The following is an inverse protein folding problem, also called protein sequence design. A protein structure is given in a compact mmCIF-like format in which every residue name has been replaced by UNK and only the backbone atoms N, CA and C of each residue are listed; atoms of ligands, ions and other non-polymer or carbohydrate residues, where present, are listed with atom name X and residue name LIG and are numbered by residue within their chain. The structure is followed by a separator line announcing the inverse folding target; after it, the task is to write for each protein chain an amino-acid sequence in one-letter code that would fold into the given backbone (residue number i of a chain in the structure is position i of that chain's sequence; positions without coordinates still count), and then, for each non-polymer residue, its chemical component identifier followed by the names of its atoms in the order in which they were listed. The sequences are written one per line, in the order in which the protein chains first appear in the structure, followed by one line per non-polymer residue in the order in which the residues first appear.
data_IF_375993832243
#
_entry.id   IF_375993832243
#
_cell.length_a   1.000
_cell.length_b   1.000
_cell.length_c   1.000
_cell.angle_alpha   90.00
_cell.angle_beta   90.00
_cell.angle_gamma   90.00
#
_symmetry.space_group_name_H-M   'P 1'
#
loop_
_entity.id
_entity.type
_entity.pdbx_description
1 polymer ?
#
# COMPACT_ATOMS: atom_id res chain seq x y z
N UNK A 1 22.33 -42.02 -10.79
CA UNK A 1 23.16 -40.64 -9.67
C UNK A 1 22.30 -39.61 -10.65
N UNK A 2 21.19 -38.84 -10.08
CA UNK A 2 20.03 -38.57 -10.32
C UNK A 2 20.41 -37.16 -9.43
N UNK A 3 21.08 -35.92 -9.95
CA UNK A 3 20.93 -34.46 -9.04
C UNK A 3 19.28 -34.09 -8.93
N UNK A 4 18.69 -33.74 -8.23
CA UNK A 4 17.99 -33.41 -8.35
C UNK A 4 18.36 -31.51 -8.02
N UNK A 5 17.84 -30.61 -8.86
CA UNK A 5 17.91 -28.95 -8.91
C UNK A 5 16.76 -28.63 -8.18
N UNK A 6 17.27 -28.29 -6.83
CA UNK A 6 16.35 -27.21 -5.79
C UNK A 6 16.42 -26.41 -6.07
N UNK A 7 15.54 -26.22 -7.18
CA UNK A 7 15.00 -24.52 -7.66
C UNK A 7 15.01 -23.63 -6.57
N UNK A 8 16.01 -22.13 -7.01
CA UNK A 8 15.79 -21.36 -6.06
C UNK A 8 14.61 -20.87 -5.43
N UNK A 9 14.21 -20.71 -3.88
CA UNK A 9 13.10 -20.29 -3.18
C UNK A 9 13.38 -18.40 -3.06
N UNK A 10 12.32 -17.86 -3.84
CA UNK A 10 12.65 -16.24 -3.18
C UNK A 10 12.31 -15.75 -2.07
N UNK A 11 11.53 -16.57 -0.97
CA UNK A 11 11.01 -16.15 0.73
C UNK A 11 12.12 -15.68 0.84
N UNK A 12 13.62 -15.57 1.15
CA UNK A 12 14.64 -16.02 1.98
C UNK A 12 15.15 -14.12 2.43
N UNK A 13 14.29 -13.06 2.43
CA UNK A 13 14.61 -11.99 2.75
C UNK A 13 14.04 -11.45 3.87
N UNK A 14 12.95 -11.98 4.80
CA UNK A 14 12.30 -11.45 5.48
C UNK A 14 12.61 -12.18 6.77
N UNK A 15 13.68 -12.83 7.44
CA UNK A 15 13.89 -13.46 8.62
C UNK A 15 15.07 -13.55 9.38
N UNK A 16 15.70 -11.94 9.42
CA UNK A 16 16.60 -11.70 10.63
C UNK A 16 16.35 -10.03 10.67
N UNK A 17 15.46 -10.00 11.84
CA UNK A 17 15.53 -9.10 12.74
C UNK A 17 14.64 -9.40 13.84
N UNK A 18 14.51 -10.43 14.68
CA UNK A 18 13.98 -10.80 16.15
C UNK A 18 14.79 -11.38 16.99
N UNK A 19 15.64 -11.32 17.35
CA UNK A 19 16.64 -12.15 18.72
C UNK A 19 17.27 -10.50 18.93
N UNK A 20 16.19 -10.07 20.07
CA UNK A 20 16.83 -9.03 21.09
C UNK A 20 15.56 -9.07 22.00
N UNK A 21 15.90 -9.66 23.76
CA UNK A 21 15.76 -9.57 24.60
C UNK A 21 14.52 -10.23 24.83
N UNK A 22 15.16 -12.11 25.73
CA UNK A 22 14.16 -12.40 26.25
C UNK A 22 14.37 -11.63 27.71
N UNK A 23 13.28 -11.50 28.76
CA UNK A 23 13.79 -11.26 30.00
C UNK A 23 12.02 -10.55 30.15
N UNK A 24 11.38 -11.22 30.99
CA UNK A 24 10.33 -11.14 32.30
C UNK A 24 9.38 -9.91 32.46
N UNK A 25 8.39 -9.59 31.96
CA UNK A 25 7.47 -9.36 32.95
C UNK A 25 5.83 -9.82 32.51
N UNK A 26 5.05 -10.32 33.78
CA UNK A 26 3.61 -10.35 33.73
C UNK A 26 2.50 -9.88 32.89
N UNK A 27 1.78 -11.07 32.39
CA UNK A 27 0.76 -10.35 31.74
C UNK A 27 -0.82 -10.36 33.12
N UNK A 28 -1.22 -9.38 32.94
CA UNK A 28 -2.32 -9.43 33.69
C UNK A 28 -4.15 -9.41 32.69
N UNK A 29 -4.85 -9.98 33.14
CA UNK A 29 -5.97 -10.43 32.86
C UNK A 29 -6.79 -9.50 32.15
N UNK A 30 -7.25 -9.32 31.08
CA UNK A 30 -8.11 -8.64 29.93
C UNK A 30 -9.60 -9.49 30.82
N UNK A 31 -10.15 -8.44 31.83
CA UNK A 31 -11.71 -8.89 31.86
C UNK A 31 -12.35 -7.84 30.92
N UNK A 32 -13.36 -8.09 30.51
CA UNK A 32 -14.17 -7.39 29.63
C UNK A 32 -14.76 -5.86 30.78
N UNK A 33 -14.94 -5.18 30.96
CA UNK A 33 -16.03 -4.04 30.94
C UNK A 33 -15.86 -2.66 30.32
N UNK A 34 -17.14 -3.02 29.50
CA UNK A 34 -17.36 -1.49 28.87
C UNK A 34 -18.00 -0.54 29.54
N UNK A 35 -17.33 0.78 29.36
CA UNK A 35 -18.43 1.76 29.70
C UNK A 35 -17.44 2.81 28.31
N UNK A 36 -18.63 3.48 27.57
CA UNK A 36 -17.71 4.79 26.99
C UNK A 36 -17.16 5.99 27.27
N UNK A 37 -15.94 5.65 28.11
CA UNK A 37 -14.76 7.21 27.98
C UNK A 37 -14.43 7.39 27.07
N UNK A 38 -15.01 8.75 26.28
CA UNK A 38 -14.44 9.68 25.79
C UNK A 38 -12.58 9.51 26.04
N UNK A 39 -12.47 8.60 25.28
CA UNK A 39 -10.65 9.01 25.36
C UNK A 39 -10.56 10.53 24.36
N UNK A 40 -9.67 10.98 25.46
CA UNK A 40 -9.23 12.76 24.78
C UNK A 40 -8.35 11.95 23.79
N UNK A 41 -8.87 11.92 22.36
CA UNK A 41 -8.50 12.08 21.00
C UNK A 41 -7.89 13.58 20.77
N UNK A 42 -6.87 13.62 21.07
CA UNK A 42 -6.10 14.90 20.86
C UNK A 42 -6.12 14.43 19.19
N UNK A 43 -5.37 15.15 18.80
CA UNK A 43 -5.30 15.29 16.74
C UNK A 43 -4.57 14.02 16.55
N UNK A 44 -4.56 13.18 15.78
CA UNK A 44 -3.31 12.79 15.40
C UNK A 44 -2.06 13.20 15.34
N UNK A 45 -0.78 12.87 15.34
CA UNK A 45 -0.18 13.20 15.14
C UNK A 45 -0.09 14.04 13.50
N UNK A 46 -0.54 12.50 12.78
CA UNK A 46 -0.35 12.37 11.38
C UNK A 46 -1.35 13.73 10.75
N UNK A 47 -2.52 14.05 11.47
CA UNK A 47 -3.67 15.15 11.19
C UNK A 47 -2.64 16.33 11.34
N UNK A 48 -2.13 16.47 12.34
CA UNK A 48 -1.30 17.98 12.74
C UNK A 48 -0.58 17.76 11.34
N UNK A 49 0.78 17.33 11.05
CA UNK A 49 1.77 17.33 10.15
C UNK A 49 0.93 17.78 8.95
N UNK A 50 -0.13 17.10 8.43
CA UNK A 50 -0.94 17.07 7.36
C UNK A 50 -1.34 18.73 6.82
N UNK A 51 -1.88 19.51 8.01
CA UNK A 51 -2.52 20.67 8.39
C UNK A 51 -1.69 21.60 7.99
N UNK A 52 -0.48 21.67 9.23
CA UNK A 52 0.84 22.10 8.90
C UNK A 52 1.85 22.10 7.42
N UNK A 53 1.57 21.35 7.41
CA UNK A 53 2.07 20.69 5.36
C UNK A 53 1.28 21.33 4.81
N UNK A 54 -0.20 21.49 4.69
CA UNK A 54 -1.39 22.27 3.62
C UNK A 54 -0.52 23.52 3.73
N UNK A 55 -0.60 23.99 5.23
CA UNK A 55 -0.69 25.76 5.16
C UNK A 55 0.97 26.06 4.78
N UNK A 56 1.98 25.44 4.93
CA UNK A 56 3.36 25.40 4.56
C UNK A 56 3.63 25.85 3.22
N UNK A 57 2.56 24.50 2.52
CA UNK A 57 2.91 24.74 1.28
C UNK A 57 2.10 25.35 0.21
N UNK A 58 0.95 26.00 0.76
CA UNK A 58 -0.05 26.87 -0.03
C UNK A 58 0.76 28.66 -0.04
N UNK A 59 1.51 28.37 1.42
CA UNK A 59 2.37 29.82 1.63
C UNK A 59 3.37 29.61 0.85
N UNK A 60 4.54 28.76 0.76
CA UNK A 60 5.33 28.50 -0.08
C UNK A 60 5.31 29.08 -1.53
N UNK A 61 4.24 28.33 -1.80
CA UNK A 61 3.93 28.05 -3.36
C UNK A 61 3.44 29.52 -3.84
N UNK A 62 2.67 30.62 -2.93
CA UNK A 62 2.97 31.80 -2.75
C UNK A 62 3.89 32.53 -3.35
N UNK A 63 5.09 32.38 -1.97
CA UNK A 63 6.13 33.11 -2.32
C UNK A 63 6.55 32.43 -3.48
N UNK A 64 6.71 31.17 -3.69
CA UNK A 64 7.65 30.93 -4.83
C UNK A 64 6.78 32.07 -6.20
N UNK A 65 5.81 32.32 -6.76
CA UNK A 65 5.33 32.96 -7.75
C UNK A 65 5.79 34.28 -7.57
N UNK A 66 5.75 34.78 -6.01
CA UNK A 66 6.10 36.66 -6.03
C UNK A 66 7.55 36.64 -6.93
N UNK A 67 8.13 35.28 -6.00
CA UNK A 67 9.55 35.61 -6.66
C UNK A 67 10.01 35.43 -7.83
N UNK A 68 9.16 34.44 -8.22
CA UNK A 68 9.00 33.94 -10.47
C UNK A 68 8.71 35.42 -11.22
N UNK A 69 7.44 36.05 -10.65
CA UNK A 69 7.27 36.81 -11.54
C UNK A 69 7.32 38.07 -10.96
N UNK A 70 8.05 38.71 -10.24
CA UNK A 70 8.16 40.39 -9.78
C UNK A 70 9.65 40.56 -10.26
N UNK A 71 9.28 41.72 -11.46
CA UNK A 71 10.60 42.35 -11.92
C UNK A 71 12.10 42.22 -10.86
N UNK A 72 13.37 42.20 -11.58
CA UNK A 72 14.48 42.95 -10.59
C UNK A 72 14.48 44.05 -10.01
N UNK A 73 14.39 44.98 -10.67
CA UNK A 73 14.11 46.42 -10.15
C UNK A 73 13.69 46.28 -8.49
N UNK A 74 12.39 45.52 -8.91
CA UNK A 74 11.37 45.41 -7.82
C UNK A 74 12.35 45.15 -6.31
N UNK A 75 12.54 43.81 -6.58
CA UNK A 75 13.26 43.06 -5.63
C UNK A 75 14.74 43.67 -5.29
N UNK A 76 15.17 44.86 -5.84
CA UNK A 76 16.07 44.92 -5.87
C UNK A 76 16.38 46.48 -4.71
N UNK A 77 14.49 47.04 -5.19
CA UNK A 77 14.57 48.50 -4.27
C UNK A 77 14.12 47.54 -3.24
N UNK A 78 13.74 46.31 -2.80
CA UNK A 78 13.21 45.94 -1.31
C UNK A 78 14.68 45.19 -0.74
N UNK A 79 16.06 45.12 -1.42
CA UNK A 79 17.43 44.74 -0.60
C UNK A 79 17.09 43.29 -0.92
N UNK A 80 16.26 43.05 -1.69
CA UNK A 80 16.83 41.40 -1.86
C UNK A 80 17.92 40.98 -3.33
N UNK A 81 19.26 41.46 -3.85
CA UNK A 81 19.79 40.92 -4.14
C UNK A 81 20.69 39.80 -4.11
N UNK A 82 20.31 38.97 -3.49
CA UNK A 82 20.64 37.47 -4.13
C UNK A 82 19.99 36.64 -3.64
N UNK A 83 19.40 36.01 -4.82
CA UNK A 83 18.36 35.34 -4.83
C UNK A 83 18.94 34.35 -6.33
N UNK A 84 18.16 32.74 -6.47
CA UNK A 84 18.78 31.94 -7.61
C UNK A 84 18.37 32.52 -8.85
N UNK A 85 19.15 32.06 -10.03
CA UNK A 85 18.63 32.52 -10.85
C UNK A 85 17.01 32.18 -11.32
N UNK A 86 16.32 33.09 -12.14
CA UNK A 86 14.64 32.86 -12.81
C UNK A 86 14.61 31.65 -13.34
N UNK A 87 15.35 31.19 -14.70
CA UNK A 87 15.62 29.87 -14.64
C UNK A 87 14.46 28.58 -13.70
N UNK A 88 15.59 28.59 -12.77
CA UNK A 88 15.03 27.86 -11.67
C UNK A 88 13.24 27.39 -11.50
N UNK A 89 12.62 28.93 -11.33
CA UNK A 89 11.03 28.53 -11.79
C UNK A 89 10.35 28.35 -12.55
N UNK A 90 11.44 28.03 -13.79
CA UNK A 90 10.53 26.95 -14.64
C UNK A 90 11.15 25.24 -14.32
N UNK A 91 12.17 25.58 -14.07
CA UNK A 91 13.70 23.96 -14.37
C UNK A 91 12.35 22.99 -12.82
N UNK A 92 12.28 23.81 -11.71
CA UNK A 92 11.73 23.14 -10.35
C UNK A 92 10.40 22.22 -11.07
N UNK A 93 9.30 22.86 -11.15
CA UNK A 93 8.36 22.33 -11.53
C UNK A 93 8.70 21.20 -12.59
N UNK A 94 9.49 21.31 -13.68
CA UNK A 94 9.55 20.60 -14.74
C UNK A 94 10.27 19.24 -14.45
N UNK A 95 11.29 19.36 -13.34
CA UNK A 95 11.81 18.26 -12.40
C UNK A 95 10.74 17.49 -11.73
N UNK A 96 10.25 18.53 -11.08
CA UNK A 96 8.92 17.81 -9.95
C UNK A 96 8.21 16.45 -10.82
N UNK A 97 7.75 17.22 -12.21
CA UNK A 97 7.01 16.15 -13.14
C UNK A 97 7.70 15.11 -13.45
N UNK A 98 8.68 15.33 -14.25
CA UNK A 98 9.81 13.83 -14.22
C UNK A 98 10.17 13.05 -13.34
N UNK A 99 10.36 13.47 -11.84
CA UNK A 99 10.57 12.79 -10.66
C UNK A 99 8.91 12.05 -9.71
N UNK A 100 8.14 12.39 -10.21
CA UNK A 100 7.26 11.83 -10.18
C UNK A 100 6.74 10.69 -11.36
N UNK A 101 7.05 11.50 -12.19
CA UNK A 101 6.93 9.76 -13.76
C UNK A 101 7.69 9.00 -13.01
N UNK A 102 9.02 9.27 -12.68
CA UNK A 102 9.94 8.24 -12.39
C UNK A 102 9.71 7.33 -11.62
N UNK A 103 9.11 8.16 -10.43
CA UNK A 103 8.75 7.15 -9.28
C UNK A 103 7.57 6.87 -9.56
N UNK A 104 6.63 6.42 -10.52
CA UNK A 104 5.86 5.93 -10.89
C UNK A 104 6.50 4.88 -11.25
N UNK A 105 7.14 4.81 -12.34
CA UNK A 105 7.89 3.92 -13.07
C UNK A 105 8.90 2.91 -12.21
N UNK A 106 9.56 3.44 -11.16
CA UNK A 106 10.56 2.69 -10.43
C UNK A 106 9.35 1.67 -9.55
N UNK A 107 8.04 2.62 -9.04
CA UNK A 107 7.12 1.91 -8.30
C UNK A 107 7.01 0.26 -9.23
N UNK A 108 6.37 0.68 -10.17
CA UNK A 108 5.65 -0.55 -11.20
C UNK A 108 7.10 -1.64 -11.55
N UNK A 109 7.82 -1.12 -12.02
CA UNK A 109 9.13 -2.02 -11.87
C UNK A 109 9.63 -3.11 -10.61
N UNK A 110 9.62 -2.48 -9.89
CA UNK A 110 9.80 -2.95 -7.95
C UNK A 110 8.55 -3.74 -7.45
N UNK A 111 7.50 -3.16 -8.08
CA UNK A 111 6.61 -4.25 -7.72
C UNK A 111 6.82 -5.85 -8.96
N UNK A 112 6.89 -5.22 -10.04
CA UNK A 112 7.12 -6.78 -10.91
C UNK A 112 8.32 -7.79 -10.70
N UNK A 113 9.13 -6.98 -9.81
CA UNK A 113 10.46 -7.57 -9.26
C UNK A 113 9.92 -8.38 -8.26
N UNK A 114 9.03 -8.07 -7.41
CA UNK A 114 8.83 -8.28 -5.91
C UNK A 114 7.38 -9.64 -6.36
N UNK A 115 6.73 -9.11 -7.22
CA UNK A 115 5.84 -10.42 -7.61
C UNK A 115 6.16 -11.53 -8.85
N UNK A 116 4.98 -12.41 -8.75
CA UNK A 116 5.36 -13.18 -9.44
C UNK A 116 4.93 -12.74 -11.47
N UNK A 117 5.54 -13.24 -11.93
CA UNK A 117 5.29 -13.24 -13.36
C UNK A 117 3.64 -12.64 -13.75
N UNK A 118 2.79 -12.06 -14.18
CA UNK A 118 1.73 -11.82 -14.56
C UNK A 118 0.64 -12.51 -15.35
N UNK A 119 1.89 -13.69 -15.87
CA UNK A 119 1.34 -14.80 -16.18
C UNK A 119 1.12 -16.51 -15.45
N UNK A 120 1.86 -16.14 -14.65
CA UNK A 120 1.59 -16.93 -12.95
C UNK A 120 0.21 -17.39 -12.53
N UNK A 121 -0.07 -18.80 -12.56
CA UNK A 121 -1.60 -18.88 -12.06
C UNK A 121 -1.14 -18.73 -10.83
N UNK A 122 -0.14 -18.50 -9.73
CA UNK A 122 0.41 -18.33 -8.55
C UNK A 122 -0.66 -16.75 -8.09
N UNK A 123 -0.62 -15.97 -9.07
CA UNK A 123 -1.28 -14.45 -8.73
C UNK A 123 -2.84 -14.41 -8.53
N UNK A 124 -3.67 -15.52 -9.47
CA UNK A 124 -4.44 -16.34 -9.00
C UNK A 124 -4.84 -16.40 -7.59
N UNK A 125 -4.43 -18.17 -7.69
CA UNK A 125 -4.16 -18.95 -6.26
C UNK A 125 -2.90 -18.50 -5.58
N UNK A 126 -3.80 -18.63 -4.38
CA UNK A 126 -2.28 -18.61 -3.42
C UNK A 126 -2.24 -20.14 -2.69
N UNK A 127 -1.41 -20.30 -1.62
CA UNK A 127 -1.39 -21.48 -0.90
C UNK A 127 -2.53 -21.67 0.12
N UNK A 128 -2.66 -20.51 0.04
CA UNK A 128 -4.19 -20.50 1.16
C UNK A 128 -6.03 -20.37 0.37
N UNK A 129 -5.79 -20.66 -0.91
CA UNK A 129 -6.99 -20.33 -1.51
C UNK A 129 -7.42 -22.37 -1.55
N UNK A 130 -9.09 -21.92 -0.94
CA UNK A 130 -9.04 -23.62 -0.98
C UNK A 130 -10.77 -23.77 -2.46
N UNK A 131 -9.79 -24.91 -2.91
CA UNK A 131 -11.01 -25.37 -3.60
C UNK A 131 -12.54 -25.94 -3.47
N UNK A 132 -13.55 -26.09 -3.64
CA UNK A 132 -14.80 -26.85 -3.19
C UNK A 132 -14.67 -28.17 -3.27
N UNK A 133 -14.43 -28.59 -2.20
CA UNK A 133 -14.47 -29.88 -1.51
C UNK A 133 -16.15 -30.60 -2.23
N UNK A 134 -16.16 -31.40 -3.69
CA UNK A 134 -17.29 -32.64 -3.86
C UNK A 134 -17.45 -33.39 -2.89
N UNK A 135 -17.99 -33.27 -1.62
CA UNK A 135 -18.47 -34.04 -1.00
C UNK A 135 -18.92 -35.35 -1.09
N UNK A 136 -18.80 -36.32 -0.93
CA UNK A 136 -19.12 -38.01 -1.44
C UNK A 136 -20.03 -38.04 -0.32
N UNK A 137 -21.08 -37.88 -0.52
CA UNK A 137 -22.31 -38.61 0.52
C UNK A 137 -22.77 -39.73 -0.17
N UNK A 138 -22.96 -40.84 0.80
CA UNK A 138 -23.67 -41.82 0.54
C UNK A 138 -24.72 -41.49 0.00
N UNK A 139 -25.93 -41.73 -0.78
CA UNK A 139 -27.28 -41.27 -1.79
C UNK A 139 -28.51 -41.68 -0.36
N UNK A 140 -27.64 -42.18 0.36
CA UNK A 140 -28.91 -42.64 1.72
C UNK A 140 -29.28 -42.01 2.54
N UNK A 141 -29.05 -40.72 2.67
CA UNK A 141 -29.04 -40.36 3.76
C UNK A 141 -29.81 -38.53 3.62
N UNK A 142 -31.10 -38.37 3.81
CA UNK A 142 -31.91 -37.30 4.13
C UNK A 142 -31.19 -35.65 4.36
N UNK A 143 -30.00 -35.79 5.13
CA UNK A 143 -29.37 -34.66 5.70
C UNK A 143 -28.33 -34.21 4.71
N UNK A 144 -28.72 -33.46 3.85
CA UNK A 144 -27.24 -32.60 3.32
C UNK A 144 -26.82 -32.07 4.10
N UNK A 145 -25.35 -32.12 4.86
CA UNK A 145 -24.85 -30.97 5.31
C UNK A 145 -24.07 -30.35 4.44
N UNK A 146 -23.95 -28.88 5.64
CA UNK A 146 -23.52 -27.76 5.02
C UNK A 146 -22.24 -27.96 4.78
N UNK A 147 -22.01 -27.58 3.36
CA UNK A 147 -20.99 -27.78 2.46
C UNK A 147 -19.24 -26.98 3.55
N UNK A 148 -18.14 -27.22 3.23
CA UNK A 148 -17.07 -26.35 4.16
C UNK A 148 -17.44 -25.50 2.98
N UNK A 149 -16.65 -23.96 3.81
CA UNK A 149 -16.42 -22.71 3.26
C UNK A 149 -15.33 -22.69 2.06
N UNK A 150 -15.31 -22.61 0.91
CA UNK A 150 -14.22 -22.51 -0.79
C UNK A 150 -14.54 -21.47 -1.34
N UNK A 151 -13.23 -21.40 -1.98
CA UNK A 151 -13.72 -20.10 -3.01
C UNK A 151 -14.14 -20.56 -4.19
N UNK A 152 -14.82 -19.38 -4.92
CA UNK A 152 -15.62 -20.19 -5.81
C UNK A 152 -14.93 -19.17 -7.15
N UNK A 153 -14.48 -19.60 -7.89
CA UNK A 153 -13.62 -18.61 -9.30
C UNK A 153 -14.29 -17.96 -9.75
N UNK A 154 -13.74 -16.69 -10.72
CA UNK A 154 -14.71 -15.62 -11.12
C UNK A 154 -15.61 -16.20 -12.06
N UNK A 155 -14.84 -17.20 -13.42
CA UNK A 155 -15.84 -17.58 -14.02
C UNK A 155 -16.58 -18.29 -13.68
N UNK A 156 -16.99 -19.03 -12.64
CA UNK A 156 -18.13 -19.60 -12.12
C UNK A 156 -19.60 -19.00 -11.99
N UNK A 157 -19.25 -17.76 -11.20
CA UNK A 157 -19.88 -16.49 -10.37
C UNK A 157 -20.53 -16.32 -12.02
N UNK A 158 -19.42 -15.37 -12.63
CA UNK A 158 -19.81 -15.07 -14.29
C UNK A 158 -21.04 -15.69 -14.60
N UNK A 159 -20.70 -17.48 -14.93
CA UNK A 159 -21.57 -18.01 -15.92
C UNK A 159 -23.07 -18.07 -14.53
N UNK A 160 -23.00 -18.03 -13.16
CA UNK A 160 -24.28 -18.26 -12.92
C UNK A 160 -24.83 -17.23 -12.62
N UNK A 161 -24.25 -16.25 -12.43
CA UNK A 161 -25.23 -14.56 -12.60
C UNK A 161 -25.66 -14.13 -14.10
N UNK A 162 -24.68 -14.42 -15.00
CA UNK A 162 -24.97 -14.01 -15.80
C UNK A 162 -25.60 -14.64 -17.22
N UNK A 163 -25.33 -16.05 -17.34
CA UNK A 163 -25.70 -17.30 -18.31
C UNK A 163 -26.35 -18.04 -17.87
N UNK A 164 -26.68 -18.23 -16.85
CA UNK A 164 -27.71 -18.82 -16.22
C UNK A 164 -28.81 -18.80 -16.02
N UNK A 165 -29.40 -17.41 -16.44
CA UNK A 165 -30.81 -17.16 -16.52
C UNK A 165 -31.31 -17.16 -17.98
N UNK A 166 -32.31 -18.18 -17.74
CA UNK A 166 -33.15 -19.05 -18.79
C UNK A 166 -33.70 -19.61 -18.14
#
# INVERSE_FOLDING_TARGET
MEDRHSVNSPRRILSFSKRRATGSFVEPDDRASGFGLSGKHGPKPSEVYGFVGSISTVVATVIFFIWAYVPEPWLDAIGISYYPSRQWALAVPAYAMVSIVLALVFYVGLNFMATPPPTSINTIFDDYSRDPVRAVYPEDSDEQPIEPISDIGINTINDLMFNNVQ
#
